data_IF_657682043792
#
_entry.id   IF_657682043792
#
_cell.length_a   1.000
_cell.length_b   1.000
_cell.length_c   1.000
_cell.angle_alpha   90.00
_cell.angle_beta   90.00
_cell.angle_gamma   90.00
#
_symmetry.space_group_name_H-M   'P 1'
#
loop_
_entity.id
_entity.type
_entity.pdbx_description
1 polymer ?
#
# COMPACT_ATOMS: atom_id res chain seq x y z
N UNK A 1 -8.48 -1.02 -17.14
CA UNK A 1 -7.37 -1.37 -16.03
C UNK A 1 -7.79 -2.81 -15.74
N UNK A 2 -6.50 -3.69 -15.97
CA UNK A 2 -6.31 -4.92 -15.32
C UNK A 2 -6.11 -5.18 -13.64
N UNK A 3 -6.64 -5.41 -12.88
CA UNK A 3 -5.51 -5.70 -11.39
C UNK A 3 -5.23 -7.10 -11.07
N UNK A 4 -4.06 -7.03 -11.15
CA UNK A 4 -3.50 -8.69 -11.05
C UNK A 4 -2.37 -8.88 -9.81
N UNK A 5 -1.58 -9.84 -9.29
CA UNK A 5 -0.74 -10.35 -8.93
C UNK A 5 0.65 -9.27 -9.58
N UNK A 6 1.65 -8.92 -8.67
CA UNK A 6 2.75 -8.84 -9.40
C UNK A 6 3.16 -9.83 -10.67
N UNK A 7 4.53 -10.09 -11.18
CA UNK A 7 5.62 -10.81 -11.94
C UNK A 7 6.69 -9.84 -11.41
N UNK A 8 7.95 -11.29 -11.63
CA UNK A 8 9.32 -10.55 -10.95
C UNK A 8 9.92 -8.89 -12.22
N UNK A 9 8.99 -9.52 -13.23
CA UNK A 9 9.38 -8.23 -14.37
C UNK A 9 8.92 -7.50 -14.10
N UNK A 10 7.99 -6.92 -13.29
CA UNK A 10 7.05 -5.57 -12.79
C UNK A 10 8.09 -4.92 -11.34
N UNK A 11 8.90 -5.66 -10.71
CA UNK A 11 10.14 -4.99 -10.61
C UNK A 11 10.58 -3.75 -10.39
N UNK A 12 11.31 -3.63 -11.77
CA UNK A 12 11.21 -2.59 -12.41
C UNK A 12 10.73 -1.10 -12.38
N UNK A 13 9.59 -1.72 -12.86
CA UNK A 13 8.22 -0.71 -13.10
C UNK A 13 7.62 -0.12 -12.05
N UNK A 14 7.71 -0.83 -10.54
CA UNK A 14 7.66 -0.59 -9.25
C UNK A 14 8.54 0.36 -8.76
N UNK A 15 9.89 0.10 -8.66
CA UNK A 15 10.82 1.20 -8.34
C UNK A 15 10.59 2.51 -9.31
N UNK A 16 10.35 2.22 -10.79
CA UNK A 16 10.55 3.51 -11.53
C UNK A 16 9.00 4.48 -10.90
N UNK A 17 7.95 4.16 -10.76
CA UNK A 17 6.48 4.03 -10.22
C UNK A 17 6.79 4.89 -8.75
N UNK A 18 7.41 4.10 -8.14
CA UNK A 18 7.54 4.66 -6.47
C UNK A 18 8.62 6.02 -6.40
N UNK A 19 8.99 6.19 -7.42
CA UNK A 19 10.34 7.29 -7.50
C UNK A 19 9.51 7.88 -8.28
N UNK A 20 9.04 8.18 -9.23
CA UNK A 20 7.91 8.64 -10.17
C UNK A 20 6.81 9.83 -8.79
N UNK A 21 5.74 9.00 -8.19
CA UNK A 21 5.03 9.41 -7.06
C UNK A 21 5.77 10.13 -6.45
N UNK A 22 6.90 9.69 -5.89
CA UNK A 22 7.74 10.67 -4.61
C UNK A 22 7.34 10.28 -3.23
N UNK A 23 7.28 8.38 -3.70
CA UNK A 23 7.44 7.54 -2.11
C UNK A 23 8.76 7.81 -1.45
N UNK A 24 8.81 7.03 -0.88
CA UNK A 24 10.09 7.01 -0.12
C UNK A 24 10.87 5.33 -0.27
N UNK A 25 11.72 5.85 -1.40
CA UNK A 25 12.03 4.80 -2.49
C UNK A 25 13.15 3.91 -1.85
N UNK A 26 12.92 2.61 -2.19
CA UNK A 26 13.85 1.06 -1.89
C UNK A 26 15.35 1.24 -2.96
N UNK A 27 15.76 0.43 -3.16
CA UNK A 27 16.51 0.11 -3.92
C UNK A 27 15.58 -1.05 -5.00
N UNK A 28 16.49 -0.95 -6.18
CA UNK A 28 15.54 -1.48 -7.09
C UNK A 28 15.28 -3.44 -6.22
N UNK A 29 16.60 -3.64 -6.30
CA UNK A 29 16.76 -5.11 -5.59
C UNK A 29 15.10 -5.33 -4.46
N UNK A 30 14.88 -4.62 -4.03
CA UNK A 30 13.72 -4.46 -2.61
C UNK A 30 12.53 -4.78 -3.67
N UNK A 31 12.45 -4.28 -5.03
CA UNK A 31 11.60 -3.78 -5.51
C UNK A 31 11.13 -5.60 -6.16
N UNK A 32 12.05 -5.78 -6.51
CA UNK A 32 12.35 -7.75 -7.59
C UNK A 32 11.97 -8.57 -6.47
N UNK A 33 12.79 -8.10 -5.45
CA UNK A 33 12.16 -9.45 -4.41
C UNK A 33 10.99 -9.71 -3.92
N UNK A 34 10.21 -8.18 -3.78
CA UNK A 34 9.20 -8.11 -3.44
C UNK A 34 8.03 -9.25 -4.37
N UNK A 35 8.60 -8.36 -5.59
CA UNK A 35 7.59 -9.19 -6.99
C UNK A 35 7.74 -11.03 -6.70
N UNK A 36 8.62 -11.07 -6.17
CA UNK A 36 8.66 -12.64 -5.83
C UNK A 36 7.97 -13.22 -4.91
N UNK A 37 8.55 -12.19 -3.89
CA UNK A 37 7.90 -13.19 -2.01
C UNK A 37 6.27 -12.30 -1.78
N UNK A 38 6.19 -11.59 -2.27
CA UNK A 38 4.98 -11.20 -1.93
C UNK A 38 4.11 -10.80 -2.93
N UNK A 39 3.90 -11.59 -4.07
CA UNK A 39 3.08 -11.47 -5.12
C UNK A 39 1.86 -11.55 -4.58
N UNK A 40 1.61 -12.27 -3.98
CA UNK A 40 -0.06 -12.73 -3.78
C UNK A 40 -0.62 -12.21 -2.52
N UNK A 41 0.07 -11.06 -2.22
CA UNK A 41 -0.53 -9.87 -1.24
C UNK A 41 -0.44 -8.72 -1.37
N UNK A 42 0.27 -8.44 -3.12
CA UNK A 42 0.39 -7.25 -3.64
C UNK A 42 -0.29 -7.26 -5.36
N UNK A 43 -0.99 -6.32 -5.84
CA UNK A 43 -1.45 -5.66 -6.88
C UNK A 43 -0.63 -4.65 -7.50
N UNK A 44 -0.72 -4.84 -8.75
CA UNK A 44 -0.48 -4.33 -10.33
C UNK A 44 -1.86 -3.67 -10.91
N UNK A 45 -2.03 -2.52 -11.24
CA UNK A 45 -2.88 -2.19 -12.08
C UNK A 45 -2.39 -1.90 -13.35
N UNK A 46 -2.93 -2.47 -14.74
CA UNK A 46 -2.40 -2.85 -15.72
C UNK A 46 -3.04 -1.93 -16.85
N UNK A 47 -2.41 -1.19 -17.68
CA UNK A 47 -3.63 -1.20 -19.40
C UNK A 47 -3.95 -1.80 -20.08
N UNK A 48 -4.24 -1.60 -20.88
CA UNK A 48 -4.67 -2.08 -22.40
C UNK A 48 -3.23 -3.21 -23.44
N UNK A 49 -1.86 -2.24 -22.82
CA UNK A 49 -0.92 -2.80 -23.47
C UNK A 49 0.21 -3.03 -22.57
N UNK A 50 -0.31 -3.73 -21.22
CA UNK A 50 0.49 -4.27 -20.25
C UNK A 50 1.18 -3.33 -19.18
N UNK A 51 1.37 -1.97 -19.59
CA UNK A 51 1.80 -0.80 -19.24
C UNK A 51 1.26 -1.17 -17.65
N UNK A 52 2.30 -0.98 -16.71
CA UNK A 52 1.92 -0.27 -15.44
C UNK A 52 1.61 0.84 -14.67
N UNK A 53 0.52 1.08 -14.28
CA UNK A 53 -0.36 2.56 -13.92
C UNK A 53 -0.53 2.98 -12.49
N UNK A 54 -0.50 1.49 -11.89
CA UNK A 54 -0.33 1.41 -10.44
C UNK A 54 -0.14 0.14 -9.42
N UNK A 55 0.11 0.48 -8.42
CA UNK A 55 0.29 -0.71 -7.13
C UNK A 55 -0.11 -0.38 -5.99
N UNK A 56 0.20 -1.72 -5.60
CA UNK A 56 0.16 -1.73 -4.25
C UNK A 56 0.87 -2.66 -3.75
N UNK A 57 1.77 -2.66 -2.75
CA UNK A 57 2.53 -3.65 -2.10
C UNK A 57 2.36 -3.62 -0.87
N UNK A 58 2.33 -5.07 -0.26
CA UNK A 58 1.86 -5.37 1.14
C UNK A 58 2.18 -6.59 1.86
N UNK A 59 2.05 -7.06 2.88
CA UNK A 59 2.32 -8.27 3.45
C UNK A 59 1.29 -8.69 4.35
N UNK A 60 0.98 -10.05 4.77
CA UNK A 60 0.59 -10.46 6.10
C UNK A 60 1.57 -10.34 6.99
N UNK A 61 1.12 -9.66 8.33
CA UNK A 61 1.91 -9.35 9.48
C UNK A 61 2.72 -10.85 10.05
N UNK A 62 4.04 -11.54 10.23
CA UNK A 62 4.60 -12.22 10.88
C UNK A 62 4.37 -12.73 12.09
N UNK A 63 4.19 -11.97 12.91
CA UNK A 63 3.09 -12.01 14.82
C UNK A 63 2.07 -11.86 14.81
N UNK A 64 1.24 -11.05 13.59
CA UNK A 64 -0.47 -10.71 13.82
C UNK A 64 -0.93 -11.66 12.61
N UNK A 65 -1.17 -12.77 12.58
CA UNK A 65 -1.34 -13.51 11.12
C UNK A 65 -2.70 -13.20 10.62
N UNK A 66 -3.71 -12.65 11.37
CA UNK A 66 -4.99 -12.04 10.90
C UNK A 66 -4.97 -10.53 10.20
N UNK A 67 -3.34 -9.44 9.85
CA UNK A 67 -3.31 -8.76 9.78
C UNK A 67 -2.65 -8.55 8.77
N UNK A 68 -3.20 -7.68 7.75
CA UNK A 68 -2.47 -7.32 6.82
C UNK A 68 -1.50 -5.85 6.74
N UNK A 69 -0.43 -6.21 6.06
CA UNK A 69 0.20 -4.11 6.20
C UNK A 69 0.37 -4.21 5.12
N UNK A 70 0.04 -2.86 4.38
CA UNK A 70 0.30 -2.43 3.39
C UNK A 70 1.41 -1.38 3.37
N UNK A 71 2.56 -1.92 2.89
CA UNK A 71 3.70 -0.82 2.93
C UNK A 71 3.52 0.42 1.42
N UNK A 72 3.60 0.30 0.77
CA UNK A 72 3.37 1.36 -0.67
C UNK A 72 2.18 1.14 -1.34
N UNK A 73 1.34 2.61 -1.85
CA UNK A 73 0.87 2.53 -2.87
C UNK A 73 0.58 3.83 -3.84
N UNK A 74 0.90 3.44 -5.16
CA UNK A 74 1.16 4.46 -6.23
C UNK A 74 0.66 4.25 -7.23
N UNK A 75 0.33 5.02 -7.81
CA UNK A 75 -0.22 5.82 -9.02
C UNK A 75 0.35 6.75 -10.06
N UNK A 76 0.24 6.20 -11.66
CA UNK A 76 0.58 7.17 -12.03
C UNK A 76 0.07 8.19 -12.09
N UNK A 77 0.97 9.51 -12.77
CA UNK A 77 0.33 10.94 -12.87
C UNK A 77 -0.91 10.65 -14.00
N UNK A 78 -1.01 9.72 -14.96
CA UNK A 78 -2.03 10.08 -15.93
C UNK A 78 -3.31 9.74 -15.57
N UNK A 79 -2.98 8.48 -14.37
CA UNK A 79 -4.23 7.75 -14.47
C UNK A 79 -4.71 8.60 -13.06
N UNK A 80 -4.22 9.40 -12.20
CA UNK A 80 -4.43 10.20 -10.84
C UNK A 80 -6.19 10.31 -11.09
N UNK A 81 -6.80 11.02 -10.26
CA UNK A 81 -8.07 11.33 -10.19
C UNK A 81 -9.11 10.51 -10.58
N UNK A 82 -8.98 9.07 -10.98
CA UNK A 82 -9.84 8.37 -11.46
C UNK A 82 -10.19 7.55 -10.39
N UNK A 83 -10.13 6.90 -9.58
CA UNK A 83 -10.24 6.41 -8.15
C UNK A 83 -9.42 5.01 -8.40
N UNK A 84 -8.03 4.97 -9.22
CA UNK A 84 -7.45 3.65 -9.02
C UNK A 84 -6.99 3.52 -8.14
N UNK A 85 -5.90 4.10 -7.48
CA UNK A 85 -5.74 3.46 -5.69
C UNK A 85 -6.90 2.89 -4.97
N UNK A 86 -7.96 3.57 -4.75
CA UNK A 86 -9.34 3.38 -3.86
C UNK A 86 -9.50 1.64 -4.50
N UNK A 87 -9.54 1.29 -5.81
CA UNK A 87 -10.27 0.39 -6.76
C UNK A 87 -8.61 -0.99 -6.46
N UNK A 88 -7.18 -0.64 -5.94
CA UNK A 88 -6.81 -1.43 -5.91
C UNK A 88 -6.37 -1.65 -4.34
N UNK A 89 -7.09 -1.04 -3.52
CA UNK A 89 -7.24 -0.95 -2.17
C UNK A 89 -8.57 -2.01 -1.94
N UNK A 90 -9.74 -2.14 -2.59
CA UNK A 90 -10.91 -2.85 -2.89
C UNK A 90 -10.58 -3.83 -3.08
N UNK A 91 -9.66 -3.91 -3.98
CA UNK A 91 -8.86 -5.46 -4.41
C UNK A 91 -7.97 -6.66 -3.68
N UNK A 92 -7.38 -5.95 -2.72
CA UNK A 92 -6.93 -6.33 -1.80
C UNK A 92 -7.30 -6.97 -0.63
N UNK A 93 -8.56 -5.26 -0.12
CA UNK A 93 -9.62 -5.60 1.01
C UNK A 93 -10.41 -6.60 0.46
N UNK A 94 -10.68 -7.35 -0.67
CA UNK A 94 -11.51 -8.45 -0.89
C UNK A 94 -10.96 -10.09 -0.70
N UNK A 95 -9.21 -9.87 -0.94
CA UNK A 95 -8.50 -10.81 -1.44
C UNK A 95 -8.57 -11.06 0.46
N UNK A 96 -7.65 -10.36 1.33
CA UNK A 96 -7.64 -10.47 2.45
C UNK A 96 -8.85 -10.98 3.61
N UNK A 97 -9.91 -10.55 3.01
CA UNK A 97 -10.86 -10.98 3.75
C UNK A 97 -11.69 -12.72 3.01
N UNK A 98 -11.06 -12.58 2.10
CA UNK A 98 -11.26 -13.86 1.16
C UNK A 98 -10.67 -14.94 2.27
N UNK A 99 -9.63 -14.92 2.68
CA UNK A 99 -8.48 -15.25 3.25
C UNK A 99 -8.32 -15.58 4.82
N UNK A 100 -9.71 -15.33 5.16
CA UNK A 100 -9.67 -14.92 6.87
C UNK A 100 -9.08 -13.68 7.45
N UNK A 101 -8.12 -12.62 6.97
CA UNK A 101 -7.52 -12.09 7.52
C UNK A 101 -9.21 -10.72 8.23
N UNK A 102 -8.81 -10.27 9.75
CA UNK A 102 -9.56 -9.50 9.61
C UNK A 102 -9.54 -7.75 9.93
N UNK A 103 -7.92 -7.05 9.63
CA UNK A 103 -7.18 -6.24 9.76
C UNK A 103 -6.49 -5.40 8.60
N UNK A 104 -6.52 -4.71 8.05
CA UNK A 104 -5.81 -3.75 7.85
C UNK A 104 -4.56 -2.81 8.27
N UNK A 105 -3.61 -2.63 8.18
CA UNK A 105 -2.72 -1.84 8.98
C UNK A 105 -2.20 -1.04 7.42
N UNK A 106 -1.34 0.13 8.06
CA UNK A 106 -0.42 1.20 7.37
C UNK A 106 0.39 2.07 7.87
N UNK A 107 1.44 2.92 7.85
CA UNK A 107 1.51 3.72 8.22
C UNK A 107 1.61 5.08 7.26
N UNK A 108 1.17 6.26 7.46
CA UNK A 108 1.31 7.36 7.20
C UNK A 108 1.83 8.78 7.74
N UNK A 109 2.13 9.59 6.98
CA UNK A 109 2.59 10.83 8.09
C UNK A 109 1.74 11.57 8.05
N UNK A 110 1.90 12.68 9.56
CA UNK A 110 0.40 13.11 9.79
C UNK A 110 -0.08 14.59 8.41
N UNK A 111 1.07 14.89 7.82
CA UNK A 111 0.47 15.93 6.44
C UNK A 111 0.13 14.62 5.33
N UNK A 112 -0.09 14.08 4.67
CA UNK A 112 -0.48 13.00 3.80
C UNK A 112 -1.90 12.84 3.89
N UNK A 113 -2.58 14.26 3.63
CA UNK A 113 -3.80 14.09 3.23
C UNK A 113 -4.76 13.08 2.41
N UNK A 114 -3.76 12.65 1.56
CA UNK A 114 -4.49 11.88 0.02
C UNK A 114 -4.58 10.31 0.73
N UNK A 115 -3.25 9.90 1.41
CA UNK A 115 -3.63 8.88 2.10
C UNK A 115 -4.39 8.32 2.70
N UNK A 116 -4.85 9.41 4.37
CA UNK A 116 -5.60 9.57 4.89
C UNK A 116 -7.06 9.29 4.71
N UNK A 117 -7.39 10.59 3.65
CA UNK A 117 -8.55 10.00 2.54
C UNK A 117 -8.86 8.86 2.04
N UNK A 118 -7.82 8.28 1.55
CA UNK A 118 -7.96 7.25 0.89
C UNK A 118 -8.03 5.90 1.79
N UNK A 119 -7.91 6.03 3.20
CA UNK A 119 -8.18 4.32 4.24
C UNK A 119 -9.53 5.24 4.90
N UNK A 120 -9.53 5.85 4.96
CA UNK A 120 -10.55 6.59 5.80
C UNK A 120 -11.88 6.70 5.15
N UNK A 121 -12.33 6.74 3.74
CA UNK A 121 -13.08 6.17 2.60
C UNK A 121 -13.39 4.48 2.66
N UNK A 122 -12.24 3.85 2.46
CA UNK A 122 -12.05 2.61 2.56
C UNK A 122 -12.71 2.03 3.85
N UNK A 123 -12.11 2.38 4.83
CA UNK A 123 -13.11 1.86 6.30
C UNK A 123 -14.79 2.10 5.97
N UNK A 124 -14.88 3.18 6.14
CA UNK A 124 -16.27 3.67 5.98
C UNK A 124 -17.26 3.25 4.93
N UNK A 125 -16.89 2.54 4.15
CA UNK A 125 -17.57 2.13 2.80
C UNK A 125 -17.37 0.45 3.23
N UNK A 126 -16.34 0.29 4.18
CA UNK A 126 -17.07 -1.33 4.52
C UNK A 126 -17.13 -1.00 5.58
N UNK A 127 -17.71 -0.49 6.58
CA UNK A 127 -18.62 -0.21 7.73
C UNK A 127 -17.25 -0.89 8.99
N UNK A 128 -16.04 -0.47 7.96
CA UNK A 128 -15.27 -1.25 9.26
C UNK A 128 -14.79 -0.10 11.11
N UNK A 129 -14.63 0.11 11.58
CA UNK A 129 -13.55 1.15 12.42
C UNK A 129 -12.28 0.98 12.10
N UNK A 130 -11.84 2.20 12.06
CA UNK A 130 -10.75 3.14 12.09
C UNK A 130 -9.81 3.79 13.05
N UNK A 131 -8.75 3.67 13.49
CA UNK A 131 -8.08 3.85 14.81
C UNK A 131 -6.54 4.18 14.05
N UNK A 132 -6.34 6.04 14.41
CA UNK A 132 -4.73 6.16 14.39
C UNK A 132 -4.12 6.02 15.49
N UNK A 133 -3.01 6.30 15.67
CA UNK A 133 -2.37 5.19 17.24
C UNK A 133 -0.70 6.22 16.56
N UNK A 134 0.07 6.62 17.05
CA UNK A 134 0.97 7.15 16.98
C UNK A 134 2.20 5.33 16.64
N UNK A 135 3.31 4.95 15.76
CA UNK A 135 4.06 3.99 16.05
C UNK A 135 5.47 4.43 15.58
N UNK A 136 5.74 5.14 14.50
CA UNK A 136 7.33 5.52 14.34
C UNK A 136 7.57 6.36 14.51
N UNK A 137 8.49 7.15 15.45
CA UNK A 137 8.78 8.93 16.15
C UNK A 137 10.11 8.79 15.07
N UNK A 138 10.29 10.14 14.62
CA UNK A 138 11.42 10.69 13.96
C UNK A 138 12.36 10.19 14.42
N UNK A 139 12.77 9.97 15.79
CA UNK A 139 14.20 9.27 16.42
C UNK A 139 14.76 7.69 15.77
N UNK A 140 13.36 7.32 14.97
CA UNK A 140 13.67 5.63 14.60
C UNK A 140 14.46 5.59 13.48
N UNK A 141 14.05 7.08 12.83
CA UNK A 141 15.08 7.27 11.14
C UNK A 141 16.15 7.68 11.33
N UNK A 142 16.99 7.92 10.36
CA UNK A 142 18.53 8.24 10.29
C UNK A 142 18.32 9.49 10.76
N UNK A 143 19.18 10.52 11.79
CA UNK A 143 19.08 11.80 11.82
C UNK A 143 20.18 12.75 11.03
N UNK A 144 19.60 13.81 10.19
CA UNK A 144 20.18 14.54 9.10
C UNK A 144 19.05 15.60 8.75
N UNK A 145 19.78 16.41 7.79
CA UNK A 145 19.41 17.39 7.10
C UNK A 145 17.89 17.23 6.35
N UNK A 146 18.01 15.71 6.02
CA UNK A 146 16.81 15.04 5.80
C UNK A 146 16.04 14.53 6.66
N UNK A 147 15.25 14.90 7.76
CA UNK A 147 14.57 14.42 8.77
C UNK A 147 13.20 14.00 8.36
N UNK A 148 13.33 12.58 8.47
CA UNK A 148 12.10 11.48 8.20
C UNK A 148 10.72 12.12 9.08
N UNK A 149 9.52 12.43 8.70
CA UNK A 149 8.04 12.39 9.51
C UNK A 149 8.42 11.48 10.42
N UNK A 150 7.33 11.65 11.70
CA UNK A 150 6.93 10.13 11.95
C UNK A 150 6.07 9.57 11.01
N UNK A 151 6.02 8.50 11.48
CA UNK A 151 4.62 7.61 10.70
C UNK A 151 3.60 7.31 12.11
N UNK A 152 2.18 7.61 11.72
CA UNK A 152 1.45 7.23 12.38
C UNK A 152 0.40 5.76 11.82
N UNK A 153 0.41 5.04 12.82
CA UNK A 153 -0.12 3.27 11.94
C UNK A 153 -1.91 4.10 12.08
N UNK A 154 -2.27 3.70 11.08
CA UNK A 154 -3.84 3.25 10.96
C UNK A 154 -3.96 1.96 11.09
N UNK A 155 -5.05 1.38 11.73
CA UNK A 155 -5.55 0.13 11.84
C UNK A 155 -6.94 -0.16 11.39
N UNK A 156 -7.84 -0.50 10.64
CA UNK A 156 -8.98 -0.49 10.18
C UNK A 156 -9.09 -1.83 10.47
N UNK A 157 -10.89 -2.47 10.54
CA UNK A 157 -10.98 -3.69 11.09
C UNK A 157 -11.62 -3.90 12.81
N UNK A 158 -12.10 -4.64 12.91
CA UNK A 158 -12.53 -5.78 12.02
C UNK A 158 -13.42 -5.93 10.34
N UNK A 159 -12.84 -5.89 9.45
CA UNK A 159 -12.90 -6.00 8.39
C UNK A 159 -14.53 -7.22 8.54
N UNK A 160 -15.32 -7.20 8.01
CA UNK A 160 -16.58 -8.43 7.50
C UNK A 160 -16.10 -8.93 6.23
N UNK A 161 -16.11 -10.15 6.25
CA UNK A 161 -16.08 -11.33 5.37
C UNK A 161 -16.79 -11.15 4.09
#
# INVERSE_FOLDING_TARGET
MRLAPPSIDDGRHLWALARDCGLDVNSPYAYTLWCRDFAATSVVARGPSGEVHGFVTGYVRPDSRDTYFLWQVGVHAAARGRGLARRMLDHIGDRITGDGLAFLEATVTPDNAASRALFASFARDRGAPLEWTPLFETRHFPQGPAEHAPEELVRIGPLAA
#
